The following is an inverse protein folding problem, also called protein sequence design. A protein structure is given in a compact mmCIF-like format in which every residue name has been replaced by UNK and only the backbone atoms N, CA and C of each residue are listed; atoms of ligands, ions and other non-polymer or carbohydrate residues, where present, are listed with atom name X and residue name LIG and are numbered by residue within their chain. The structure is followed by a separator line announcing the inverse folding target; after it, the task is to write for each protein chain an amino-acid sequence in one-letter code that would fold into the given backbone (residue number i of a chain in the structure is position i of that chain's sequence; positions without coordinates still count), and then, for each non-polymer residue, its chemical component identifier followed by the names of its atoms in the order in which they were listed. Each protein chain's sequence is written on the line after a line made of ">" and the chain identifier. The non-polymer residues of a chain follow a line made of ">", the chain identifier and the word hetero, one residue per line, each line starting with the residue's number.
data_IF_240521812459
#
_entry.id   IF_240521812459
#
_cell.length_a   1.000
_cell.length_b   1.000
_cell.length_c   1.000
_cell.angle_alpha   90.00
_cell.angle_beta   90.00
_cell.angle_gamma   90.00
#
_symmetry.space_group_name_H-M   'P 1'
#
loop_
_entity.id
_entity.type
_entity.pdbx_description
1 polymer ?
#
# COMPACT_ATOMS: atom_id res chain seq x y z
N UNK A 1 22.11 -25.74 6.25
CA UNK A 1 21.20 -24.45 5.63
C UNK A 1 20.41 -24.27 6.71
N UNK A 2 20.11 -23.05 7.30
CA UNK A 2 19.17 -22.73 8.42
C UNK A 2 19.69 -21.58 8.73
N UNK A 3 19.59 -20.41 7.93
CA UNK A 3 19.34 -18.85 7.61
C UNK A 3 18.03 -18.36 8.33
N UNK A 4 17.06 -19.35 8.64
CA UNK A 4 15.55 -18.46 8.42
C UNK A 4 15.30 -18.35 10.06
N UNK A 5 16.41 -18.77 10.99
CA UNK A 5 15.95 -18.23 12.46
C UNK A 5 16.36 -16.92 13.51
N UNK A 6 17.36 -16.33 12.54
CA UNK A 6 18.21 -15.37 12.89
C UNK A 6 17.30 -14.00 12.66
N UNK A 7 16.38 -14.29 11.71
CA UNK A 7 15.33 -12.87 10.96
C UNK A 7 14.22 -12.57 11.79
N UNK A 8 13.69 -13.57 12.09
CA UNK A 8 12.63 -13.57 13.62
C UNK A 8 12.46 -12.39 14.45
N UNK A 9 13.99 -12.54 15.05
CA UNK A 9 14.28 -12.04 16.86
C UNK A 9 14.57 -10.59 16.14
N UNK A 10 15.36 -9.82 15.10
CA UNK A 10 15.01 -8.51 14.75
C UNK A 10 13.62 -7.96 14.06
N UNK A 11 13.18 -8.58 13.64
CA UNK A 11 11.62 -8.11 13.17
C UNK A 11 10.97 -7.61 14.27
N UNK A 12 10.63 -8.42 15.05
CA UNK A 12 10.28 -8.02 16.18
C UNK A 12 10.74 -7.07 17.31
N UNK A 13 11.73 -7.01 17.47
CA UNK A 13 12.12 -5.42 17.72
C UNK A 13 11.82 -4.45 16.98
N UNK A 14 11.84 -4.51 15.52
CA UNK A 14 11.42 -3.25 15.00
C UNK A 14 9.87 -3.17 14.82
N UNK A 15 8.97 -4.23 15.25
CA UNK A 15 7.46 -3.91 15.25
C UNK A 15 7.27 -3.14 16.99
N UNK A 16 8.13 -3.47 17.88
CA UNK A 16 7.71 -2.62 18.90
C UNK A 16 8.19 -1.01 18.58
N UNK A 17 9.40 -0.65 18.26
CA UNK A 17 9.88 0.02 17.55
C UNK A 17 8.64 1.25 16.65
N UNK A 18 8.29 0.97 15.73
CA UNK A 18 7.28 1.44 14.70
C UNK A 18 5.91 1.68 15.35
N UNK A 19 5.82 0.85 16.33
CA UNK A 19 4.44 0.77 17.12
C UNK A 19 4.01 2.11 18.40
N UNK A 20 4.99 2.92 18.39
CA UNK A 20 5.42 3.60 19.26
C UNK A 20 5.22 5.10 18.47
N UNK A 21 5.55 5.23 17.71
CA UNK A 21 5.82 6.67 17.27
C UNK A 21 4.53 7.22 16.49
N UNK A 22 3.67 6.38 15.80
CA UNK A 22 2.21 7.26 15.10
C UNK A 22 1.41 5.84 14.61
N UNK A 23 0.01 6.00 15.63
CA UNK A 23 -0.99 4.93 15.48
C UNK A 23 -1.66 5.13 14.24
N UNK A 24 -1.67 4.02 13.64
CA UNK A 24 -2.99 3.34 12.94
C UNK A 24 -2.59 1.82 12.86
N UNK A 25 -3.89 1.10 13.17
CA UNK A 25 -3.83 -0.52 12.83
C UNK A 25 -4.08 -0.66 11.46
N UNK A 26 -2.56 -0.88 10.64
CA UNK A 26 -3.01 -1.72 9.04
C UNK A 26 -3.84 -3.18 8.98
N UNK A 27 -5.12 -2.76 8.75
CA UNK A 27 -6.02 -3.55 8.94
C UNK A 27 -5.51 -4.56 7.78
N UNK A 28 -5.43 -5.39 8.00
CA UNK A 28 -4.70 -6.69 7.00
C UNK A 28 -5.88 -7.66 6.62
N UNK A 29 -6.65 -7.75 5.44
CA UNK A 29 -7.24 -8.95 4.70
C UNK A 29 -8.68 -9.21 5.16
N UNK A 30 -9.54 -8.82 4.12
CA UNK A 30 -10.52 -10.17 3.60
C UNK A 30 -10.22 -10.21 2.01
N UNK A 31 -10.02 -11.21 1.63
CA UNK A 31 -10.13 -10.99 0.34
C UNK A 31 -11.15 -12.13 -0.27
N UNK A 32 -12.39 -11.33 -0.32
CA UNK A 32 -13.45 -11.88 -1.09
C UNK A 32 -14.50 -11.24 -1.83
N UNK A 33 -13.54 -10.38 -2.85
CA UNK A 33 -14.26 -9.51 -3.60
C UNK A 33 -15.39 -10.29 -4.25
N UNK A 34 -15.97 -10.77 -4.33
CA UNK A 34 -17.36 -11.03 -5.23
C UNK A 34 -18.09 -9.57 -5.94
N UNK A 35 -17.29 -8.55 -6.36
CA UNK A 35 -17.21 -7.41 -6.60
C UNK A 35 -18.05 -7.17 -8.18
N UNK A 36 -18.61 -5.96 -7.81
CA UNK A 36 -20.15 -5.71 -8.97
C UNK A 36 -18.75 -5.19 -10.17
N UNK A 37 -18.89 -6.05 -11.39
CA UNK A 37 -18.17 -6.18 -12.72
C UNK A 37 -18.31 -4.13 -13.10
N UNK A 38 -19.13 -3.96 -13.07
CA UNK A 38 -19.03 -2.13 -12.85
C UNK A 38 -17.88 -1.44 -12.19
N UNK A 39 -17.85 -1.58 -11.36
CA UNK A 39 -17.22 -0.90 -9.93
C UNK A 39 -15.38 -1.65 -10.79
N UNK A 40 -15.66 -2.88 -11.00
CA UNK A 40 -14.08 -2.90 -11.48
C UNK A 40 -13.95 -2.42 -12.86
N UNK A 41 -14.72 -2.23 -14.16
CA UNK A 41 -13.93 -1.57 -14.82
C UNK A 41 -13.80 0.05 -14.46
N UNK A 42 -14.96 1.09 -13.83
CA UNK A 42 -14.65 1.96 -13.14
C UNK A 42 -13.34 2.12 -12.71
N UNK A 43 -12.76 1.16 -11.84
CA UNK A 43 -11.57 1.52 -11.08
C UNK A 43 -10.13 0.94 -12.21
N UNK A 44 -10.37 0.17 -13.13
CA UNK A 44 -9.66 0.07 -13.86
C UNK A 44 -9.16 1.47 -14.70
N UNK A 45 -10.53 1.95 -15.50
CA UNK A 45 -10.59 3.27 -15.52
C UNK A 45 -9.73 4.42 -15.07
N UNK A 46 -10.45 4.29 -13.87
CA UNK A 46 -9.73 5.60 -13.14
C UNK A 46 -8.01 5.16 -12.00
N UNK A 47 -7.18 3.66 -12.36
CA UNK A 47 -6.38 3.53 -12.32
C UNK A 47 -5.56 3.83 -13.38
N UNK A 48 -5.75 4.19 -14.36
CA UNK A 48 -5.36 4.74 -15.86
C UNK A 48 -5.20 6.02 -15.81
N UNK A 49 -5.66 7.04 -15.03
CA UNK A 49 -5.76 8.62 -14.33
C UNK A 49 -4.57 8.77 -14.02
N UNK A 50 -3.88 7.54 -12.95
CA UNK A 50 -2.83 8.10 -12.05
C UNK A 50 -1.71 8.42 -12.80
N UNK A 51 -0.83 9.02 -12.16
CA UNK A 51 0.87 9.03 -12.14
C UNK A 51 1.39 7.54 -12.11
N UNK A 52 2.40 7.27 -13.12
CA UNK A 52 2.65 5.55 -13.52
C UNK A 52 3.48 4.92 -11.94
N UNK A 53 4.18 5.56 -11.30
CA UNK A 53 4.57 5.75 -9.95
C UNK A 53 3.31 5.72 -8.93
N UNK A 54 2.34 6.24 -8.92
CA UNK A 54 1.55 6.24 -7.78
C UNK A 54 0.76 4.79 -8.30
N UNK A 55 0.56 5.09 -9.56
CA UNK A 55 -0.08 3.35 -9.57
C UNK A 55 0.67 2.34 -9.19
N UNK A 56 1.84 2.19 -9.58
CA UNK A 56 2.75 1.29 -8.94
C UNK A 56 2.68 1.03 -7.15
N UNK A 57 2.28 2.04 -6.76
CA UNK A 57 2.45 1.97 -5.43
C UNK A 57 1.47 1.39 -4.55
N UNK A 58 0.69 1.93 -5.48
CA UNK A 58 -0.99 1.17 -4.86
C UNK A 58 -1.18 0.05 -5.41
N UNK A 59 -0.57 -0.04 -6.95
CA UNK A 59 -0.60 -2.25 -6.64
C UNK A 59 -0.16 -2.66 -6.00
N UNK A 60 0.94 -1.87 -5.28
CA UNK A 60 2.29 -2.34 -4.97
C UNK A 60 1.70 -3.10 -3.02
N UNK A 61 1.01 -2.03 -2.92
CA UNK A 61 0.46 -1.96 -1.49
C UNK A 61 -0.66 -2.83 -1.32
N UNK A 62 -1.75 -2.62 -2.76
CA UNK A 62 -3.17 -3.81 -2.03
C UNK A 62 -3.16 -4.76 -3.20
N UNK A 63 -2.07 -5.15 -4.35
CA UNK A 63 -1.94 -6.89 -4.53
C UNK A 63 -0.74 -7.31 -3.97
N UNK A 64 0.03 -7.07 -3.85
CA UNK A 64 1.46 -7.69 -3.74
C UNK A 64 1.55 -7.53 -2.36
N UNK A 65 1.03 -6.70 -1.48
CA UNK A 65 1.38 -7.02 0.13
C UNK A 65 2.39 -6.24 0.95
N UNK A 66 2.98 -5.44 -0.19
CA UNK A 66 4.35 -4.78 0.09
C UNK A 66 3.64 -3.34 1.97
N UNK A 67 4.26 -3.38 2.37
CA UNK A 67 4.62 -2.24 3.39
C UNK A 67 4.89 -0.81 3.18
N UNK A 68 3.93 0.65 3.52
CA UNK A 68 4.72 1.83 2.68
C UNK A 68 6.54 1.88 2.98
N UNK A 69 6.81 1.39 4.25
CA UNK A 69 8.26 1.14 4.54
C UNK A 69 9.21 0.19 4.04
N UNK A 70 8.61 -0.40 2.97
CA UNK A 70 9.15 -1.32 2.38
C UNK A 70 9.39 -0.56 0.40
N UNK A 71 8.47 -0.15 0.24
CA UNK A 71 8.02 0.42 -0.75
C UNK A 71 8.82 2.03 -0.66
N UNK A 72 8.73 2.46 0.51
CA UNK A 72 9.97 3.75 0.17
C UNK A 72 11.64 3.14 0.15
N UNK A 73 11.52 2.20 0.84
CA UNK A 73 13.03 2.00 0.57
C UNK A 73 13.42 1.58 -0.65
N UNK A 74 12.80 0.73 -1.56
CA UNK A 74 12.74 0.28 -2.70
C UNK A 74 13.02 1.09 -3.83
N UNK A 75 12.29 2.57 -3.38
CA UNK A 75 11.61 3.45 -4.30
C UNK A 75 13.15 4.51 -3.66
N UNK A 76 13.78 4.54 -2.68
CA UNK A 76 15.13 5.29 -2.01
C UNK A 76 14.43 6.49 -1.57
N UNK A 77 12.90 6.63 -1.34
CA UNK A 77 12.53 7.91 -0.86
C UNK A 77 11.70 7.76 1.07
N UNK A 78 11.76 9.10 1.40
CA UNK A 78 11.50 9.26 2.75
C UNK A 78 9.87 8.51 3.56
N UNK A 79 9.69 7.53 4.11
CA UNK A 79 8.38 7.30 4.50
C UNK A 79 7.20 8.42 4.17
N UNK A 80 7.22 9.57 4.80
CA UNK A 80 6.32 10.48 4.45
C UNK A 80 5.98 10.65 3.53
N UNK A 81 7.06 10.84 2.10
CA UNK A 81 6.65 10.96 0.91
C UNK A 81 6.08 9.96 0.14
N UNK A 82 6.36 8.75 0.26
CA UNK A 82 6.11 7.57 0.15
C UNK A 82 4.21 7.42 0.35
N UNK A 83 4.21 7.88 1.89
CA UNK A 83 2.22 8.08 2.39
C UNK A 83 1.50 8.76 1.79
N UNK A 84 2.30 10.16 1.48
CA UNK A 84 1.94 10.94 0.66
C UNK A 84 2.01 10.87 -0.59
N UNK A 85 2.28 9.93 -1.39
CA UNK A 85 2.03 9.59 -2.72
C UNK A 85 0.95 8.72 -2.88
N UNK A 86 0.74 7.88 -2.23
CA UNK A 86 -0.23 6.45 -1.81
C UNK A 86 -1.46 7.78 -1.36
N UNK A 87 -1.39 8.41 -0.64
CA UNK A 87 -2.81 9.06 0.14
C UNK A 87 -3.12 9.82 -1.19
N UNK A 88 -2.50 10.68 -1.90
CA UNK A 88 -2.96 11.74 -3.17
C UNK A 88 -3.54 10.74 -4.21
N UNK A 89 -2.95 9.34 -4.70
CA UNK A 89 -3.23 8.35 -5.70
C UNK A 89 -4.59 8.23 -5.42
N UNK A 90 -5.02 7.68 -4.00
CA UNK A 90 -6.46 7.18 -3.19
C UNK A 90 -7.45 8.39 -3.45
N UNK A 91 -6.99 9.53 -3.16
CA UNK A 91 -7.90 10.60 -3.65
C UNK A 91 -8.13 10.91 -4.89
N UNK A 92 -6.96 11.05 -5.89
CA UNK A 92 -7.56 10.80 -7.06
C UNK A 92 -8.46 9.56 -7.62
N UNK A 93 -8.13 8.57 -7.22
CA UNK A 93 -9.35 7.03 -7.64
C UNK A 93 -10.40 7.34 -6.71
N UNK A 94 -10.44 8.23 -5.78
CA UNK A 94 -12.44 8.28 -5.12
C UNK A 94 -12.83 9.56 -5.77
N UNK A 95 -11.85 10.71 -6.15
CA UNK A 95 -12.50 11.37 -7.08
C UNK A 95 -13.17 11.19 -8.75
N UNK A 96 -12.15 10.04 -9.11
CA UNK A 96 -12.72 9.60 -10.42
C UNK A 96 -14.14 8.39 -9.70
N UNK A 97 -13.89 8.03 -9.16
CA UNK A 97 -14.66 7.19 -8.97
C UNK A 97 -16.19 7.07 -8.58
N UNK A 98 -15.96 8.80 -7.71
CA UNK A 98 -17.48 9.39 -7.64
C UNK A 98 -18.12 10.12 -8.26
N UNK A 99 -16.92 9.92 -9.54
CA UNK A 99 -17.04 11.16 -11.04
C UNK A 99 -18.11 10.09 -11.57
N UNK A 100 -17.89 8.67 -11.87
CA UNK A 100 -18.81 7.72 -12.99
C UNK A 100 -19.89 7.20 -12.58
#
# INVERSE_FOLDING_TARGET
>A
MATIARNSAIDSQRRRDRRREDGEPADSADASVSGDPDLRIGLARCMTLLEDHQRQFIRSAFFDGYSYAEMATHASVPLGTMKSWVRRGLERLRVCLDAD
#
